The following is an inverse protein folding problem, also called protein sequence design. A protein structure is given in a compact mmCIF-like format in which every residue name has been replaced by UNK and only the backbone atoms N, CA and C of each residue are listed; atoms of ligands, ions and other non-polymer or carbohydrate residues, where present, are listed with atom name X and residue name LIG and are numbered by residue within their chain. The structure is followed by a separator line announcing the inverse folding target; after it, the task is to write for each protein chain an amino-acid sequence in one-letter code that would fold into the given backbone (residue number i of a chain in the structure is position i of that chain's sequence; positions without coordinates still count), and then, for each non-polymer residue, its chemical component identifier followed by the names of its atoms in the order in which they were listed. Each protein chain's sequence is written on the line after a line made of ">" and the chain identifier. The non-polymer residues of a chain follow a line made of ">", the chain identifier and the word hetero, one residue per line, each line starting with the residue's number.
data_IF_789050182291
#
_entry.id   IF_789050182291
#
_cell.length_a   1.000
_cell.length_b   1.000
_cell.length_c   1.000
_cell.angle_alpha   90.00
_cell.angle_beta   90.00
_cell.angle_gamma   90.00
#
_symmetry.space_group_name_H-M   'P 1'
#
loop_
_entity.id
_entity.type
_entity.pdbx_description
1 polymer ?
#
# COMPACT_ATOMS: atom_id res chain seq x y z
N UNK A 1 20.42 28.51 -17.35
CA UNK A 1 19.27 28.13 -17.76
C UNK A 1 19.14 26.86 -18.97
N UNK A 2 18.31 25.75 -18.34
CA UNK A 2 18.01 24.66 -19.20
C UNK A 2 17.56 24.68 -20.12
N UNK A 3 17.29 24.63 -21.91
CA UNK A 3 16.53 24.98 -22.62
C UNK A 3 15.22 24.11 -22.72
N UNK A 4 14.26 24.38 -22.45
CA UNK A 4 12.97 23.99 -22.42
C UNK A 4 12.69 23.65 -20.87
N UNK A 5 13.28 24.01 -19.74
CA UNK A 5 13.21 23.01 -18.61
C UNK A 5 11.44 23.72 -17.61
N UNK A 6 11.48 24.48 -18.26
CA UNK A 6 9.38 24.99 -18.52
C UNK A 6 9.02 23.57 -19.25
N UNK A 7 8.76 23.24 -19.51
CA UNK A 7 7.96 21.97 -20.77
C UNK A 7 8.35 20.79 -19.78
N UNK A 8 9.60 20.60 -19.64
CA UNK A 8 9.97 19.19 -18.78
C UNK A 8 9.50 19.07 -16.94
N UNK A 9 9.54 19.99 -16.82
CA UNK A 9 8.86 20.89 -15.24
C UNK A 9 7.16 20.14 -15.21
N UNK A 10 6.64 20.72 -16.16
CA UNK A 10 5.31 20.84 -16.52
C UNK A 10 4.87 18.86 -16.76
N UNK A 11 5.85 18.33 -17.49
CA UNK A 11 5.82 16.98 -18.03
C UNK A 11 5.77 16.48 -16.94
N UNK A 12 6.76 16.59 -15.88
CA UNK A 12 7.22 16.03 -14.74
C UNK A 12 6.18 15.67 -13.73
N UNK A 13 5.68 17.13 -13.41
CA UNK A 13 3.85 17.23 -12.52
C UNK A 13 3.36 17.07 -13.03
N UNK A 14 3.04 16.76 -14.41
CA UNK A 14 1.64 16.42 -14.98
C UNK A 14 1.81 14.80 -15.00
N UNK A 15 2.90 14.24 -14.94
CA UNK A 15 3.07 13.14 -14.80
C UNK A 15 3.21 12.64 -12.79
N UNK A 16 3.22 13.24 -12.57
CA UNK A 16 3.11 12.79 -11.00
C UNK A 16 2.20 12.87 -10.84
N UNK A 17 0.86 14.04 -11.24
CA UNK A 17 -0.60 14.29 -10.73
C UNK A 17 -1.30 13.27 -11.42
N UNK A 18 -0.98 12.40 -12.76
CA UNK A 18 -1.66 11.28 -13.17
C UNK A 18 -1.02 10.17 -12.37
N UNK A 19 0.13 10.02 -12.10
CA UNK A 19 0.35 8.53 -11.21
C UNK A 19 0.03 8.86 -9.94
N UNK A 20 -0.42 9.82 -8.98
CA UNK A 20 -1.32 9.80 -7.82
C UNK A 20 -2.75 9.29 -8.14
N UNK A 21 -2.79 10.66 -9.14
CA UNK A 21 -4.47 9.82 -9.45
C UNK A 21 -4.72 8.64 -9.82
N UNK A 22 -4.08 8.17 -10.43
CA UNK A 22 -4.30 6.58 -11.18
C UNK A 22 -4.14 5.84 -9.64
N UNK A 23 -2.99 5.73 -8.85
CA UNK A 23 -2.74 5.18 -7.50
C UNK A 23 -4.49 5.41 -6.60
N UNK A 24 -4.11 6.71 -6.45
CA UNK A 24 -5.96 6.60 -5.65
C UNK A 24 -7.08 5.98 -5.97
N UNK A 25 -7.08 6.31 -7.33
CA UNK A 25 -8.48 5.24 -7.75
C UNK A 25 -8.20 3.74 -7.84
N UNK A 26 -6.94 2.96 -7.81
CA UNK A 26 -6.70 1.71 -7.45
C UNK A 26 -7.05 1.10 -6.22
N UNK A 27 -6.91 2.11 -5.16
CA UNK A 27 -7.03 2.01 -3.87
C UNK A 27 -8.22 2.13 -3.34
N UNK A 28 -9.14 2.88 -3.53
CA UNK A 28 -10.41 3.05 -3.89
C UNK A 28 -11.16 2.01 -4.29
N UNK A 29 -10.90 1.35 -5.40
CA UNK A 29 -11.43 0.09 -6.13
C UNK A 29 -10.92 -1.17 -5.23
N UNK A 30 -9.56 -1.42 -4.36
CA UNK A 30 -9.86 -2.46 -3.69
C UNK A 30 -10.79 -2.44 -2.15
N UNK A 31 -11.04 -1.01 -2.12
CA UNK A 31 -12.17 -1.17 -0.59
C UNK A 31 -13.57 -1.05 -0.89
N UNK A 32 -13.13 -0.92 -2.60
CA UNK A 32 -15.15 -0.82 -2.71
C UNK A 32 -15.27 -2.15 -3.07
N UNK A 33 -13.97 -3.14 -4.07
CA UNK A 33 -14.12 -4.70 -4.47
C UNK A 33 -14.46 -5.26 -2.48
N UNK A 34 -13.79 -5.05 -1.68
CA UNK A 34 -13.57 -5.52 -0.33
C UNK A 34 -15.04 -5.13 0.16
N UNK A 35 -15.77 -4.35 0.07
CA UNK A 35 -16.89 -3.49 0.80
C UNK A 35 -18.37 -4.60 0.05
N UNK A 36 -18.12 -4.96 -1.06
CA UNK A 36 -18.76 -5.24 -2.25
C UNK A 36 -18.79 -6.74 -2.11
N UNK A 37 -17.90 -7.76 -1.80
CA UNK A 37 -17.46 -8.86 -1.73
C UNK A 37 -18.63 -9.33 -0.56
N UNK A 38 -17.89 -8.88 0.82
CA UNK A 38 -18.17 -9.16 2.16
C UNK A 38 -19.98 -8.42 2.61
N UNK A 39 -20.72 -7.13 1.76
CA UNK A 39 -22.17 -7.13 1.91
C UNK A 39 -22.85 -6.95 0.95
N UNK A 40 -24.11 -6.89 0.95
CA UNK A 40 -24.96 -6.92 0.09
C UNK A 40 -25.27 -5.31 -0.64
N UNK A 41 -24.47 -4.56 -0.69
CA UNK A 41 -24.60 -3.25 -1.30
C UNK A 41 -23.76 -3.36 -2.58
N UNK A 42 -24.96 -2.52 -3.13
CA UNK A 42 -24.57 -2.74 -4.74
C UNK A 42 -23.10 -1.56 -4.70
N UNK A 43 -22.37 -2.13 -5.93
CA UNK A 43 -21.09 -1.47 -6.57
C UNK A 43 -21.42 0.14 -6.62
N UNK A 44 -22.36 0.95 -6.80
CA UNK A 44 -22.25 1.89 -7.23
C UNK A 44 -22.37 2.54 -6.10
N UNK A 45 -23.35 2.28 -4.93
CA UNK A 45 -23.62 2.50 -3.65
C UNK A 45 -21.57 2.32 -2.76
N UNK A 46 -21.28 1.89 -2.93
CA UNK A 46 -20.36 0.96 -2.62
C UNK A 46 -19.03 2.06 -2.87
N UNK A 47 -18.88 3.01 -4.21
CA UNK A 47 -18.03 3.84 -4.58
C UNK A 47 -18.75 5.36 -3.96
N UNK A 48 -19.86 5.56 -3.60
CA UNK A 48 -19.90 6.35 -3.36
C UNK A 48 -19.58 6.83 -1.94
N UNK A 49 -19.84 5.65 -1.33
CA UNK A 49 -19.48 5.49 0.31
C UNK A 49 -18.06 5.27 0.55
N UNK A 50 -17.48 4.50 -0.26
CA UNK A 50 -15.99 4.89 0.19
C UNK A 50 -15.36 5.99 -0.65
N UNK A 51 -15.78 6.57 -1.50
CA UNK A 51 -15.12 7.85 -2.02
C UNK A 51 -15.22 9.13 -1.14
N UNK A 52 -16.90 9.40 -0.34
CA UNK A 52 -16.71 9.84 0.31
C UNK A 52 -16.00 9.89 2.08
N UNK A 53 -16.24 8.95 2.09
CA UNK A 53 -14.96 8.20 3.53
C UNK A 53 -13.93 8.76 3.18
N UNK A 54 -13.30 8.41 2.19
CA UNK A 54 -11.78 8.63 1.51
C UNK A 54 -11.08 10.59 2.14
N UNK A 55 -12.69 10.69 0.91
CA UNK A 55 -12.76 12.38 0.77
C UNK A 55 -13.06 13.10 2.33
N UNK A 56 -13.80 12.79 3.39
CA UNK A 56 -13.88 13.03 4.56
C UNK A 56 -12.29 13.06 5.45
N UNK A 57 -11.87 11.87 5.43
CA UNK A 57 -10.68 11.56 5.75
C UNK A 57 -9.37 12.44 5.80
N UNK A 58 -9.36 12.62 4.37
CA UNK A 58 -8.03 13.28 3.94
C UNK A 58 -8.44 14.92 3.88
N UNK A 59 -9.88 15.61 4.42
CA UNK A 59 -9.89 17.08 4.89
C UNK A 59 -8.73 17.41 6.18
N UNK A 60 -8.50 16.44 7.31
CA UNK A 60 -7.81 17.09 8.53
C UNK A 60 -6.58 17.24 8.06
N UNK A 61 -5.21 16.33 6.88
CA UNK A 61 -4.19 16.58 6.83
C UNK A 61 -4.00 17.00 5.48
N UNK A 62 -4.72 17.99 5.00
CA UNK A 62 -4.56 18.74 4.01
C UNK A 62 -4.53 20.11 4.61
N UNK A 63 -5.61 20.31 5.46
CA UNK A 63 -5.68 21.58 6.29
C UNK A 63 -4.55 22.00 7.21
N UNK A 64 -4.11 21.19 7.88
CA UNK A 64 -3.04 20.98 8.82
C UNK A 64 -1.89 20.14 8.67
N UNK A 65 -0.87 21.00 8.56
CA UNK A 65 0.41 20.46 8.17
C UNK A 65 1.22 19.30 9.82
N UNK A 66 1.02 20.00 10.83
CA UNK A 66 0.78 19.12 12.40
C UNK A 66 -0.10 18.35 12.17
N UNK A 67 -0.77 17.82 11.06
CA UNK A 67 -1.88 16.62 11.64
C UNK A 67 -0.98 15.88 10.42
N UNK A 68 -0.95 16.44 9.29
CA UNK A 68 -0.58 15.70 7.88
C UNK A 68 0.70 14.68 8.49
N UNK A 69 2.04 15.14 9.28
CA UNK A 69 2.91 14.15 9.69
C UNK A 69 2.54 12.98 10.32
N UNK A 70 2.13 13.07 11.34
CA UNK A 70 1.41 11.88 12.33
C UNK A 70 0.42 11.27 11.67
N UNK A 71 -0.72 11.54 10.83
CA UNK A 71 -1.63 11.06 9.92
C UNK A 71 -0.86 9.98 8.76
N UNK A 72 0.05 10.64 8.50
CA UNK A 72 0.77 9.61 7.28
C UNK A 72 2.24 9.29 8.31
N UNK A 73 2.15 9.16 9.18
CA UNK A 73 3.01 8.09 9.58
C UNK A 73 2.61 6.85 10.16
N UNK A 74 1.11 6.99 10.46
CA UNK A 74 0.33 6.62 11.34
C UNK A 74 -0.77 5.16 10.05
N UNK A 75 -1.01 5.88 9.01
CA UNK A 75 -1.69 5.32 8.25
C UNK A 75 -1.56 5.15 6.98
N UNK A 76 -0.42 6.27 6.62
CA UNK A 76 0.54 5.89 5.10
C UNK A 76 1.62 4.36 5.55
N UNK A 77 2.20 4.90 6.48
CA UNK A 77 3.71 4.21 6.52
C UNK A 77 3.14 3.01 7.63
N UNK A 78 3.00 3.34 8.64
CA UNK A 78 2.72 2.77 9.82
C UNK A 78 1.81 1.15 9.21
N UNK A 79 0.30 1.38 9.19
CA UNK A 79 -0.43 0.53 8.93
C UNK A 79 -0.39 -0.12 7.50
N UNK A 80 0.10 0.21 6.75
CA UNK A 80 0.90 -0.13 5.44
C UNK A 80 1.76 -1.50 5.39
N UNK A 81 2.76 -1.15 6.43
CA UNK A 81 3.47 -2.20 6.51
C UNK A 81 2.77 -3.31 7.07
N UNK A 82 1.94 -3.02 7.88
CA UNK A 82 1.44 -4.05 8.81
C UNK A 82 0.62 -5.00 7.65
N UNK A 83 -0.31 -4.02 7.32
CA UNK A 83 -1.32 -4.36 6.22
C UNK A 83 -0.56 -5.68 4.99
N UNK A 84 0.77 -4.99 4.61
CA UNK A 84 1.86 -6.10 3.82
C UNK A 84 2.33 -7.47 4.26
N UNK A 85 2.58 -7.20 5.83
CA UNK A 85 3.39 -8.17 6.96
C UNK A 85 1.81 -9.38 6.89
N UNK A 86 0.67 -8.99 7.58
CA UNK A 86 -0.53 -9.41 7.33
C UNK A 86 -0.91 -10.49 5.86
N UNK A 87 -0.93 -9.45 4.32
CA UNK A 87 -0.86 -10.32 3.71
C UNK A 87 0.16 -11.41 3.39
N UNK A 88 1.15 -11.20 3.39
CA UNK A 88 2.59 -11.91 3.06
C UNK A 88 2.61 -13.44 4.13
N UNK A 89 2.06 -13.07 5.22
CA UNK A 89 1.55 -14.12 6.50
C UNK A 89 0.59 -14.87 6.14
N UNK A 90 -0.48 -14.31 5.41
CA UNK A 90 -1.72 -15.33 5.16
C UNK A 90 -1.32 -15.87 3.80
N UNK A 91 -0.55 -15.50 3.23
CA UNK A 91 -0.33 -16.03 1.73
C UNK A 91 1.07 -17.32 2.71
N UNK A 92 1.55 -17.07 3.05
CA UNK A 92 2.48 -17.81 3.54
C UNK A 92 2.07 -19.37 4.63
N UNK A 93 1.39 -18.85 5.25
CA UNK A 93 1.27 -19.93 6.41
C UNK A 93 -0.46 -20.18 6.56
N UNK A 94 -1.07 -19.53 5.69
CA UNK A 94 -2.75 -19.84 5.71
C UNK A 94 -3.38 -20.71 4.40
N UNK A 95 -2.47 -20.06 3.22
CA UNK A 95 -2.74 -20.95 1.83
C UNK A 95 -1.75 -22.31 1.67
N UNK A 96 -2.46 -23.07 1.29
CA UNK A 96 -1.52 -24.61 1.26
C UNK A 96 -0.67 -24.26 -0.14
N UNK A 97 0.48 -25.03 -0.21
CA UNK A 97 1.77 -24.47 -0.64
C UNK A 97 1.47 -25.06 -2.33
N UNK A 98 0.87 -26.08 -2.62
CA UNK A 98 0.65 -26.50 -3.85
C UNK A 98 -0.13 -25.30 -4.74
N UNK A 99 -1.78 -24.87 -3.89
CA UNK A 99 -2.27 -24.12 -4.06
C UNK A 99 -2.05 -22.71 -4.89
N UNK A 100 -1.10 -22.18 -3.37
CA UNK A 100 0.08 -21.36 -3.74
C UNK A 100 1.09 -21.21 -5.28
N UNK A 101 1.64 -22.55 -5.27
CA UNK A 101 2.54 -22.50 -6.56
C UNK A 101 2.17 -22.15 -7.67
N UNK A 102 0.35 -23.07 -7.72
CA UNK A 102 -0.13 -23.62 -9.05
C UNK A 102 -0.83 -21.88 -9.27
N UNK A 103 -1.42 -21.47 -8.34
CA UNK A 103 -1.74 -19.69 -8.83
C UNK A 103 -0.43 -19.01 -9.57
N UNK A 104 0.49 -19.16 -8.83
CA UNK A 104 1.60 -18.57 -9.56
C UNK A 104 2.46 -18.90 -10.89
N UNK A 105 2.09 -19.99 -10.90
CA UNK A 105 2.37 -20.85 -12.23
C UNK A 105 1.53 -20.58 -13.52
N UNK A 106 -0.01 -20.25 -12.96
CA UNK A 106 -1.42 -20.52 -13.40
C UNK A 106 -1.10 -19.60 -15.08
N UNK A 107 -0.35 -18.52 -14.58
CA UNK A 107 -0.15 -17.33 -15.98
C UNK A 107 1.13 -17.16 -16.95
N UNK A 108 2.09 -18.58 -16.18
CA UNK A 108 3.63 -18.86 -16.81
C UNK A 108 3.82 -20.19 -17.36
N UNK A 109 3.79 -20.29 -18.83
CA UNK A 109 4.05 -21.96 -18.93
C UNK A 109 5.74 -22.18 -17.99
N UNK A 110 5.98 -21.91 -17.29
CA UNK A 110 7.46 -22.37 -16.61
C UNK A 110 6.78 -22.65 -15.19
N UNK A 111 6.73 -23.76 -14.76
CA UNK A 111 6.78 -24.39 -13.08
C UNK A 111 7.96 -23.57 -12.03
N UNK A 112 7.31 -22.75 -11.27
CA UNK A 112 7.45 -21.76 -10.08
C UNK A 112 8.66 -22.83 -9.58
N UNK A 113 9.96 -22.14 -9.09
CA UNK A 113 10.88 -23.27 -8.25
C UNK A 113 10.43 -22.97 -6.65
N UNK A 114 11.03 -24.01 -6.11
CA UNK A 114 10.28 -24.27 -4.82
C UNK A 114 10.80 -23.39 -3.87
N UNK A 115 11.76 -22.87 -4.15
CA UNK A 115 12.36 -21.93 -3.16
C UNK A 115 11.73 -20.97 -2.89
N UNK A 116 10.99 -20.38 -3.90
CA UNK A 116 10.08 -19.22 -4.07
C UNK A 116 8.93 -18.68 -2.88
N UNK A 117 8.44 -20.30 -2.78
CA UNK A 117 7.38 -20.25 -1.32
C UNK A 117 8.42 -20.20 0.01
N UNK A 118 9.84 -21.13 0.54
CA UNK A 118 10.02 -20.24 1.62
C UNK A 118 10.74 -18.99 1.60
N UNK A 119 10.87 -18.23 0.75
CA UNK A 119 11.05 -16.73 0.56
C UNK A 119 9.82 -15.80 0.70
N UNK A 120 9.01 -16.31 0.22
CA UNK A 120 7.66 -15.82 0.58
C UNK A 120 7.28 -15.78 1.91
N UNK A 121 7.27 -17.01 2.91
CA UNK A 121 7.23 -17.51 3.97
C UNK A 121 8.04 -17.16 5.24
N UNK A 122 9.19 -17.26 4.76
CA UNK A 122 10.30 -16.18 5.57
C UNK A 122 11.11 -15.23 5.54
N UNK A 123 11.40 -15.23 3.98
CA UNK A 123 12.09 -13.99 3.36
C UNK A 123 11.75 -12.62 3.53
N UNK A 124 10.39 -12.46 2.90
CA UNK A 124 10.11 -11.44 2.70
C UNK A 124 9.29 -10.62 4.33
N UNK A 125 8.59 -11.62 5.18
CA UNK A 125 8.02 -11.40 6.57
C UNK A 125 9.35 -11.06 7.16
N UNK A 126 10.29 -11.50 7.57
CA UNK A 126 11.93 -11.04 7.84
C UNK A 126 12.28 -9.90 7.45
N UNK A 127 12.20 -9.70 6.24
CA UNK A 127 12.67 -8.38 5.72
C UNK A 127 12.00 -7.37 6.09
N UNK A 128 10.33 -7.10 5.94
CA UNK A 128 9.00 -6.15 6.36
C UNK A 128 9.58 -6.30 8.09
N UNK A 129 9.73 -6.91 8.76
CA UNK A 129 10.36 -7.19 10.04
C UNK A 129 11.17 -6.03 10.12
N UNK A 130 12.44 -6.27 9.53
CA UNK A 130 13.75 -5.40 9.65
C UNK A 130 13.57 -4.19 9.57
N UNK A 131 12.95 -3.78 8.57
CA UNK A 131 12.77 -2.53 7.68
C UNK A 131 11.45 -1.57 8.44
N UNK A 132 10.13 -2.34 9.12
CA UNK A 132 9.66 -1.81 9.74
C UNK A 132 10.15 -1.86 11.67
N UNK A 133 10.67 -2.57 11.64
CA UNK A 133 11.51 -2.03 13.42
C UNK A 133 12.38 -0.71 12.85
N UNK A 134 13.43 -0.75 12.31
CA UNK A 134 14.06 0.17 11.99
C UNK A 134 13.74 1.55 11.85
N UNK A 135 12.35 1.46 10.97
CA UNK A 135 12.14 2.53 10.55
C UNK A 135 10.99 3.14 12.16
N UNK A 136 10.59 2.29 12.56
CA UNK A 136 9.81 2.47 13.76
C UNK A 136 11.06 3.43 15.04
N UNK A 137 12.15 2.90 15.63
CA UNK A 137 13.09 3.25 15.96
C UNK A 137 13.68 4.46 15.30
N UNK A 138 13.41 4.81 13.98
CA UNK A 138 14.10 6.09 14.11
C UNK A 138 13.25 7.14 13.66
N UNK A 139 12.02 6.86 13.84
CA UNK A 139 10.96 8.03 13.10
C UNK A 139 9.68 7.98 14.34
N UNK A 140 9.79 6.95 15.11
CA UNK A 140 8.91 6.92 16.32
C UNK A 140 9.46 7.11 17.11
N UNK A 141 10.61 6.43 17.90
CA UNK A 141 11.15 6.20 19.06
C UNK A 141 12.69 7.52 18.95
N UNK A 142 12.99 8.08 17.34
CA UNK A 142 14.04 8.80 17.50
C UNK A 142 13.86 10.06 17.91
N UNK A 143 12.48 10.86 17.54
CA UNK A 143 11.45 11.90 17.29
C UNK A 143 11.27 12.04 19.05
N UNK A 144 11.19 10.99 19.84
CA UNK A 144 10.71 11.16 21.19
C UNK A 144 12.30 11.49 21.82
N UNK A 145 13.45 11.20 21.41
CA UNK A 145 14.66 10.98 22.37
C UNK A 145 15.37 11.70 21.80
N UNK A 146 15.05 13.21 20.97
CA UNK A 146 15.49 13.80 20.25
C UNK A 146 17.01 14.21 19.91
N UNK A 147 17.39 12.98 19.06
CA UNK A 147 18.34 12.48 18.63
C UNK A 147 18.33 12.64 17.21
#
# INVERSE_FOLDING_TARGET
>A
AIPLGALFGFLFFAGLLGAGYLSGVGAVEVLVAGLTDNTRISRRRAVWIMSAAVFVLAIPPSVNNAIFVPWDLTFGSGMQTLGSLLAVLTIGWCVNRSAALQELSSRGERPVPSWLFYWIRFGIPAAILVVGMWWLLTNVFGTVTGV
#
